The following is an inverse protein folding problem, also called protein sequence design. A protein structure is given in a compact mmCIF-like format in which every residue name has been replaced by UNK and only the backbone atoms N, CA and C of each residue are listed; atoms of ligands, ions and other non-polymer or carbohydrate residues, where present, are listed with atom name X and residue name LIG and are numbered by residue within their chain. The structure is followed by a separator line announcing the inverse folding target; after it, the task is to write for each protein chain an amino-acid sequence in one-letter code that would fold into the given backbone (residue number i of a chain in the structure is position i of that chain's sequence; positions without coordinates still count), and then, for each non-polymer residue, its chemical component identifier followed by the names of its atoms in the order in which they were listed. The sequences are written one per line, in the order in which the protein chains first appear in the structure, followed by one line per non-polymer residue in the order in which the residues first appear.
data_IF_930669181080
#
_entry.id   IF_930669181080
#
_cell.length_a   1.000
_cell.length_b   1.000
_cell.length_c   1.000
_cell.angle_alpha   90.00
_cell.angle_beta   90.00
_cell.angle_gamma   90.00
#
_symmetry.space_group_name_H-M   'P 1'
#
loop_
_entity.id
_entity.type
_entity.pdbx_description
1 polymer ?
#
# COMPACT_ATOMS: atom_id res chain seq x y z
N UNK A 1 16.96 -6.82 -10.21
CA UNK A 1 16.51 -6.10 -9.53
C UNK A 1 16.51 -6.53 -8.47
N UNK A 2 16.39 -5.66 -6.95
CA UNK A 2 16.13 -6.44 -5.93
C UNK A 2 14.76 -6.97 -5.48
N UNK A 3 14.82 -7.59 -4.91
CA UNK A 3 13.88 -8.62 -4.63
C UNK A 3 13.29 -7.81 -3.41
N UNK A 4 11.88 -7.67 -2.95
CA UNK A 4 10.79 -7.31 -2.15
C UNK A 4 9.94 -8.11 -1.52
N UNK A 5 10.06 -8.72 -0.32
CA UNK A 5 9.30 -9.00 0.95
C UNK A 5 8.63 -8.61 1.60
N UNK A 6 7.17 -9.27 1.56
CA UNK A 6 6.32 -8.30 2.66
C UNK A 6 6.11 -8.87 3.68
N UNK A 7 5.86 -8.71 4.97
CA UNK A 7 4.79 -9.61 5.81
C UNK A 7 3.33 -8.92 6.36
N UNK A 8 2.73 -9.59 6.45
CA UNK A 8 0.99 -8.69 6.65
C UNK A 8 0.10 -9.94 6.22
N UNK A 9 -1.52 -8.89 6.54
CA UNK A 9 -2.16 -9.59 6.57
C UNK A 9 -3.45 -9.03 4.96
N UNK A 10 -3.65 -10.11 4.17
CA UNK A 10 -4.28 -9.86 3.19
C UNK A 10 -5.85 -10.03 3.67
N UNK A 11 -6.40 -8.95 2.80
CA UNK A 11 -8.01 -8.58 2.99
C UNK A 11 -8.64 -9.12 1.99
N UNK A 12 -10.03 -9.53 1.46
CA UNK A 12 -10.65 -9.65 0.64
C UNK A 12 -11.68 -8.06 0.95
N UNK A 13 -11.31 -7.49 -0.29
CA UNK A 13 -12.71 -6.40 -0.42
C UNK A 13 -13.83 -6.73 -0.99
N UNK A 14 -14.74 -6.16 -0.87
CA UNK A 14 -16.10 -5.98 -1.78
C UNK A 14 -16.63 -4.77 -1.56
N UNK A 15 -16.30 -3.68 -2.89
CA UNK A 15 -16.58 -2.09 -2.82
C UNK A 15 -18.04 -2.17 -3.35
N UNK A 16 -18.53 -1.30 -2.93
CA UNK A 16 -19.86 -1.18 -3.45
C UNK A 16 -20.40 0.14 -3.60
N UNK A 17 -20.37 0.38 -4.88
CA UNK A 17 -20.66 2.42 -5.40
C UNK A 17 -22.08 2.13 -5.25
N UNK A 18 -22.56 3.07 -4.71
CA UNK A 18 -24.07 3.18 -4.50
C UNK A 18 -24.44 4.68 -5.04
N UNK A 19 -25.86 5.24 -5.38
CA UNK A 19 -26.49 6.30 -5.89
C UNK A 19 -26.31 7.34 -4.50
N UNK A 20 -26.33 6.79 -3.50
CA UNK A 20 -26.66 7.56 -1.88
C UNK A 20 -25.94 6.52 -1.17
N UNK A 21 -25.48 6.50 0.19
CA UNK A 21 -25.47 5.92 1.30
C UNK A 21 -26.88 6.29 1.79
N UNK A 22 -27.53 5.31 2.26
CA UNK A 22 -28.59 5.22 3.41
C UNK A 22 -28.42 5.38 4.90
N UNK A 23 -28.83 6.83 4.88
CA UNK A 23 -28.85 7.18 6.22
C UNK A 23 -30.07 7.43 7.51
N UNK A 24 -31.17 6.72 6.94
CA UNK A 24 -32.41 6.21 7.46
C UNK A 24 -33.05 5.22 7.64
N UNK A 25 -33.76 4.75 8.55
CA UNK A 25 -34.38 3.19 8.68
C UNK A 25 -35.16 3.06 7.41
N UNK A 26 -35.04 1.79 7.02
CA UNK A 26 -35.44 1.34 5.47
C UNK A 26 -35.67 2.38 4.79
N UNK A 27 -34.25 2.81 4.25
CA UNK A 27 -34.41 3.49 3.41
C UNK A 27 -33.66 2.22 2.30
N UNK A 28 -33.47 2.28 0.98
CA UNK A 28 -33.16 1.78 0.06
C UNK A 28 -32.03 3.16 -0.92
N UNK A 29 -31.09 1.90 -1.50
CA UNK A 29 -29.98 2.20 -2.45
C UNK A 29 -29.16 1.83 -3.61
N UNK A 30 -29.53 1.98 -4.81
CA UNK A 30 -29.51 2.03 -6.04
C UNK A 30 -27.72 1.25 -6.09
N UNK A 31 -27.11 -0.09 -6.30
CA UNK A 31 -25.98 -0.38 -6.14
C UNK A 31 -25.70 0.01 -8.13
N UNK A 32 -24.74 1.00 -8.16
CA UNK A 32 -24.09 1.44 -9.38
C UNK A 32 -23.01 0.45 -10.48
N UNK A 33 -22.34 0.32 -8.89
CA UNK A 33 -21.01 -0.57 -9.38
C UNK A 33 -20.36 -1.56 -8.53
N UNK A 34 -20.02 -2.43 -8.77
CA UNK A 34 -19.44 -2.99 -7.83
C UNK A 34 -18.02 -3.92 -7.88
N UNK A 35 -17.44 -4.05 -7.14
CA UNK A 35 -15.60 -4.56 -7.54
C UNK A 35 -14.96 -5.79 -6.62
N UNK A 36 -14.58 -6.78 -6.26
CA UNK A 36 -13.89 -8.04 -5.94
C UNK A 36 -12.52 -7.65 -5.90
N UNK A 37 -11.85 -7.18 -4.74
CA UNK A 37 -10.65 -6.95 -4.82
C UNK A 37 -9.76 -7.37 -3.73
N UNK A 38 -8.22 -7.97 -3.83
CA UNK A 38 -7.60 -8.13 -2.81
C UNK A 38 -7.62 -6.91 -2.15
N UNK A 39 -7.48 -6.87 -0.99
CA UNK A 39 -6.93 -5.57 -0.11
C UNK A 39 -6.00 -5.87 0.82
N UNK A 40 -5.58 -4.98 2.15
CA UNK A 40 -4.83 -4.76 2.96
C UNK A 40 -3.51 -4.38 2.80
N UNK A 41 -2.39 -3.54 3.45
CA UNK A 41 -1.66 -2.38 3.44
C UNK A 41 -0.54 -3.26 2.35
N UNK A 42 0.64 -3.62 2.99
CA UNK A 42 1.78 -4.15 2.48
C UNK A 42 0.71 -5.25 1.17
N UNK A 43 -0.04 -5.70 1.37
CA UNK A 43 -0.68 -6.53 0.03
C UNK A 43 -0.77 -5.81 -1.53
N UNK A 44 -1.43 -4.65 -1.11
CA UNK A 44 -1.73 -3.77 -2.18
C UNK A 44 -0.27 -3.22 -2.54
N UNK A 45 0.81 -2.96 -1.92
CA UNK A 45 2.24 -2.27 -2.02
C UNK A 45 2.57 -3.35 -2.47
N UNK A 46 2.86 -5.02 -2.82
CA UNK A 46 3.60 -5.84 -3.66
C UNK A 46 2.37 -6.07 -4.77
N UNK A 47 1.41 -5.90 -4.52
CA UNK A 47 0.39 -6.04 -6.47
C UNK A 47 0.91 -4.91 -7.07
N UNK A 48 1.37 -3.59 -6.38
CA UNK A 48 1.69 -2.67 -7.15
C UNK A 48 3.23 -2.70 -8.15
N UNK A 49 4.08 -3.26 -6.68
CA UNK A 49 5.65 -3.73 -7.22
C UNK A 49 5.61 -4.71 -8.66
N UNK A 50 4.34 -5.60 -8.37
CA UNK A 50 4.69 -6.95 -9.25
C UNK A 50 4.12 -6.13 -10.70
N UNK A 51 3.05 -5.41 -10.74
CA UNK A 51 2.30 -4.61 -11.45
C UNK A 51 3.53 -3.77 -12.67
N UNK A 52 4.20 -3.21 -11.80
CA UNK A 52 5.30 -2.13 -12.23
C UNK A 52 6.67 -3.10 -13.00
N UNK A 53 6.47 -4.54 -12.34
CA UNK A 53 7.06 -5.66 -13.00
C UNK A 53 8.50 -5.80 -12.09
N UNK A 54 8.29 -6.13 -11.03
CA UNK A 54 9.22 -5.93 -9.45
C UNK A 54 9.54 -7.29 -9.14
N UNK A 55 10.13 -7.86 -8.23
CA UNK A 55 10.16 -8.98 -7.80
C UNK A 55 9.74 -9.20 -6.57
N UNK A 56 8.62 -9.90 -6.12
CA UNK A 56 8.11 -9.58 -4.74
C UNK A 56 7.68 -11.03 -4.48
N UNK A 57 7.05 -11.22 -3.00
CA UNK A 57 7.38 -11.95 -2.33
C UNK A 57 6.01 -11.99 -1.11
N UNK A 58 5.10 -12.26 -0.87
CA UNK A 58 4.62 -12.45 0.35
C UNK A 58 4.25 -13.47 1.43
N UNK A 59 4.55 -13.04 3.00
CA UNK A 59 4.87 -14.07 3.95
C UNK A 59 3.90 -13.50 4.58
N UNK A 60 2.88 -14.40 5.67
CA UNK A 60 1.81 -14.38 6.39
C UNK A 60 0.76 -15.70 6.71
N UNK A 61 -0.33 -15.24 7.03
CA UNK A 61 -1.49 -15.92 6.93
C UNK A 61 -2.68 -15.86 6.21
N UNK A 62 -2.97 -16.39 5.33
CA UNK A 62 -4.65 -16.53 4.51
C UNK A 62 -5.38 -17.67 4.30
N UNK A 63 -6.33 -16.91 4.42
CA UNK A 63 -8.17 -18.15 4.69
C UNK A 63 -7.61 -19.56 3.73
N UNK A 64 -7.85 -20.62 4.42
CA UNK A 64 -8.05 -21.49 3.52
C UNK A 64 -9.76 -21.89 3.19
N UNK A 65 -10.20 -21.02 2.93
CA UNK A 65 -11.42 -20.52 1.75
C UNK A 65 -11.62 -20.01 0.89
N UNK A 66 -12.33 -19.68 0.00
CA UNK A 66 -13.17 -19.29 -1.31
C UNK A 66 -12.35 -17.46 -1.42
N UNK A 67 -11.79 -17.18 -0.13
CA UNK A 67 -11.42 -16.14 -0.22
C UNK A 67 -10.32 -16.23 -0.14
N UNK A 68 -9.69 -16.75 0.73
CA UNK A 68 -8.14 -16.41 0.07
C UNK A 68 -7.73 -17.56 -1.22
N UNK A 69 -8.37 -18.36 -1.83
CA UNK A 69 -8.14 -19.26 -2.76
C UNK A 69 -8.25 -17.59 -4.14
N UNK A 70 -9.23 -16.64 -3.89
CA UNK A 70 -9.59 -15.77 -5.11
C UNK A 70 -7.78 -14.84 -4.38
N UNK A 71 -7.33 -14.62 -2.94
CA UNK A 71 -6.29 -13.80 -3.03
C UNK A 71 -4.63 -14.36 -3.76
N UNK A 72 -4.94 -15.78 -3.51
CA UNK A 72 -3.55 -16.31 -3.71
C UNK A 72 -3.97 -16.36 -5.42
N UNK A 73 -5.14 -15.98 -6.15
CA UNK A 73 -4.70 -15.89 -7.79
C UNK A 73 -4.69 -14.78 -8.20
N UNK A 74 -5.22 -13.39 -7.19
CA UNK A 74 -5.07 -11.99 -7.72
C UNK A 74 -3.49 -11.77 -7.50
N UNK A 75 -2.78 -12.40 -6.23
CA UNK A 75 -1.26 -12.55 -6.16
C UNK A 75 -0.39 -12.84 -7.29
N UNK A 76 -0.64 -13.95 -7.76
CA UNK A 76 -0.03 -14.68 -9.02
C UNK A 76 -0.39 -14.35 -10.40
N UNK A 77 -1.93 -12.70 -10.30
CA UNK A 77 -1.82 -12.36 -11.51
C UNK A 77 -1.43 -11.04 -11.31
N UNK A 78 -0.19 -10.43 -10.17
CA UNK A 78 0.33 -9.60 -9.95
C UNK A 78 2.14 -10.22 -9.70
N UNK A 79 2.38 -11.22 -10.38
CA UNK A 79 3.10 -12.05 -10.48
C UNK A 79 4.02 -12.04 -8.90
N UNK A 80 3.25 -11.65 -7.44
CA UNK A 80 3.62 -12.34 -6.31
C UNK A 80 3.54 -12.87 -5.84
N UNK A 81 5.06 -13.52 -5.75
CA UNK A 81 4.93 -14.94 -4.86
C UNK A 81 4.39 -15.56 -3.44
N UNK A 82 3.92 -15.93 -3.04
CA UNK A 82 3.28 -16.82 -2.31
C UNK A 82 3.48 -17.98 -1.66
N UNK A 83 4.10 -18.59 -2.24
CA UNK A 83 4.55 -19.92 -1.88
C UNK A 83 5.13 -19.95 -0.30
N UNK A 84 5.49 -19.08 0.23
CA UNK A 84 5.44 -19.53 1.80
C UNK A 84 4.45 -18.57 2.83
N UNK A 85 3.35 -18.12 1.99
CA UNK A 85 2.33 -18.42 2.51
C UNK A 85 1.26 -19.49 3.40
N UNK A 86 0.88 -18.96 4.40
CA UNK A 86 0.20 -20.17 5.36
C UNK A 86 -1.28 -20.40 5.32
N UNK A 87 -1.73 -21.04 5.03
CA UNK A 87 -3.26 -21.35 4.66
C UNK A 87 -4.10 -22.03 6.22
N UNK A 88 -4.83 -20.85 6.72
CA UNK A 88 -5.37 -21.07 8.13
C UNK A 88 -6.67 -20.31 8.13
N UNK A 89 -7.90 -21.21 8.62
CA UNK A 89 -8.76 -20.64 9.01
C UNK A 89 -9.87 -19.47 7.98
N UNK A 90 -10.24 -18.95 8.21
CA UNK A 90 -11.16 -18.11 7.25
C UNK A 90 -10.61 -16.72 6.85
N UNK A 91 -10.32 -16.21 6.00
CA UNK A 91 -9.95 -14.91 5.82
C UNK A 91 -10.89 -13.83 6.22
N UNK A 92 -10.19 -12.91 6.28
CA UNK A 92 -10.80 -11.56 6.75
C UNK A 92 -11.26 -10.44 5.33
N UNK A 93 -12.66 -10.22 5.76
CA UNK A 93 -13.02 -9.36 4.07
C UNK A 93 -13.76 -7.99 4.74
N UNK A 94 -13.59 -6.99 3.81
CA UNK A 94 -14.45 -5.50 3.91
C UNK A 94 -15.50 -5.44 3.09
N UNK A 95 -16.29 -4.57 3.47
CA UNK A 95 -17.34 -4.18 2.32
C UNK A 95 -17.39 -2.46 2.30
N UNK A 96 -16.70 -2.14 1.64
CA UNK A 96 -16.46 -0.41 1.40
C UNK A 96 -17.98 -0.31 0.64
N UNK A 97 -18.56 0.96 0.82
CA UNK A 97 -19.39 1.44 0.82
C UNK A 97 -18.92 3.16 0.15
N UNK A 98 -19.29 3.24 -1.08
CA UNK A 98 -19.12 4.64 -1.41
C UNK A 98 -20.16 5.33 -2.15
N UNK A 99 -20.53 6.64 -1.80
CA UNK A 99 -21.36 7.49 -2.66
C UNK A 99 -20.67 8.41 -3.45
N UNK A 100 -21.26 9.18 -4.22
CA UNK A 100 -20.92 10.29 -5.10
C UNK A 100 -21.05 11.44 -3.92
N UNK A 101 -22.37 11.47 -3.09
CA UNK A 101 -23.33 12.75 -2.57
C UNK A 101 -22.36 13.21 -1.22
N UNK A 102 -22.09 12.28 -0.79
CA UNK A 102 -21.37 12.82 0.43
C UNK A 102 -19.68 12.74 0.25
N UNK A 103 -19.29 12.21 -0.61
CA UNK A 103 -17.82 12.16 -1.10
C UNK A 103 -17.30 10.84 -0.27
N UNK A 104 -18.08 10.21 0.95
CA UNK A 104 -17.69 9.63 2.03
C UNK A 104 -17.12 8.28 1.66
N UNK A 105 -17.06 7.27 2.54
CA UNK A 105 -16.61 5.70 2.44
C UNK A 105 -16.75 5.18 3.81
N UNK A 106 -17.98 4.20 3.76
CA UNK A 106 -18.26 3.47 4.87
C UNK A 106 -17.56 1.97 4.93
N UNK A 107 -17.08 1.89 6.03
CA UNK A 107 -16.24 0.09 5.98
C UNK A 107 -16.98 -0.52 6.48
N UNK A 108 -17.22 -2.07 6.46
CA UNK A 108 -17.90 -2.87 7.37
C UNK A 108 -16.90 -3.95 7.38
N UNK A 109 -15.94 -4.11 8.31
CA UNK A 109 -15.63 -4.96 8.10
C UNK A 109 -15.41 -6.36 9.26
N UNK A 110 -15.34 -7.41 8.80
CA UNK A 110 -15.04 -8.74 9.28
C UNK A 110 -13.92 -9.48 9.55
N UNK A 111 -13.56 -9.72 10.82
CA UNK A 111 -11.58 -10.33 10.60
C UNK A 111 -11.84 -11.46 10.66
N UNK A 112 -10.27 -11.82 10.24
CA UNK A 112 -10.07 -13.15 10.10
C UNK A 112 -10.09 -14.08 10.83
N UNK A 113 -10.31 -15.44 10.89
CA UNK A 113 -10.46 -16.81 11.94
C UNK A 113 -9.31 -17.30 12.16
N UNK A 114 -7.97 -16.84 11.12
CA UNK A 114 -6.72 -17.75 10.65
C UNK A 114 -5.85 -17.31 12.51
N UNK A 115 -5.48 -18.58 12.76
CA UNK A 115 -4.09 -17.69 13.85
C UNK A 115 -3.49 -16.76 13.59
N UNK A 116 -2.75 -16.40 14.41
CA UNK A 116 -1.32 -15.28 14.43
C UNK A 116 -0.51 -15.86 13.75
N UNK A 117 0.25 -15.55 12.65
CA UNK A 117 1.56 -15.61 12.20
C UNK A 117 2.64 -15.29 13.48
N UNK A 118 3.56 -16.56 13.63
CA UNK A 118 4.55 -16.17 14.99
C UNK A 118 5.87 -15.92 14.07
N UNK A 119 6.66 -16.07 15.34
CA UNK A 119 8.28 -16.47 14.96
C UNK A 119 8.41 -17.18 14.46
N UNK A 120 7.96 -18.39 15.17
CA UNK A 120 8.38 -20.08 14.47
C UNK A 120 7.70 -20.30 13.34
N UNK A 121 6.90 -19.49 12.91
CA UNK A 121 6.60 -19.74 11.46
C UNK A 121 7.32 -19.46 10.07
N UNK A 122 8.70 -18.46 10.68
CA UNK A 122 9.75 -17.72 9.75
C UNK A 122 10.88 -18.72 8.77
N UNK A 123 10.47 -18.80 7.76
CA UNK A 123 11.38 -19.08 7.02
C UNK A 123 12.79 -18.52 6.69
N UNK A 124 13.38 -18.37 7.94
CA UNK A 124 14.81 -17.10 8.01
C UNK A 124 15.18 -17.53 6.30
N UNK A 125 15.83 -18.66 6.11
CA UNK A 125 16.59 -18.26 4.72
C UNK A 125 15.83 -18.01 3.46
N UNK A 126 14.46 -18.19 3.67
CA UNK A 126 13.82 -17.29 2.64
C UNK A 126 13.92 -16.10 2.51
N UNK A 127 13.24 -15.37 4.16
CA UNK A 127 13.61 -14.06 4.40
C UNK A 127 14.98 -13.47 3.85
N UNK A 128 16.59 -14.03 4.37
CA UNK A 128 17.10 -13.88 4.07
C UNK A 128 17.55 -13.40 2.55
N UNK A 129 17.22 -14.55 1.58
CA UNK A 129 17.15 -14.84 0.24
C UNK A 129 16.68 -13.19 -0.49
N UNK A 130 16.00 -11.86 0.22
CA UNK A 130 15.18 -10.63 -0.43
C UNK A 130 15.85 -9.39 0.23
N UNK A 131 16.00 -8.53 -0.81
CA UNK A 131 17.24 -6.95 -0.15
C UNK A 131 16.18 -6.12 0.12
N UNK A 132 14.54 -6.19 0.57
CA UNK A 132 13.78 -5.51 0.92
C UNK A 132 12.98 -5.48 1.78
N UNK A 133 12.76 -5.57 2.88
CA UNK A 133 10.80 -6.28 3.59
C UNK A 133 10.43 -4.95 3.62
N UNK A 134 9.28 -4.79 3.86
CA UNK A 134 8.21 -4.15 3.72
C UNK A 134 6.89 -4.27 4.85
N UNK A 135 6.79 -3.49 6.26
CA UNK A 135 6.11 -3.44 6.91
C UNK A 135 5.04 -2.75 7.15
N UNK A 136 4.06 -3.17 7.74
CA UNK A 136 3.28 -2.29 8.49
C UNK A 136 2.53 -2.52 9.68
N UNK A 137 2.85 -2.99 10.38
CA UNK A 137 2.89 -3.01 12.55
C UNK A 137 4.15 -3.02 12.95
N UNK A 138 4.36 -2.85 14.00
CA UNK A 138 5.46 -3.47 15.08
C UNK A 138 4.87 -4.05 15.83
N UNK A 139 5.10 -5.70 15.63
CA UNK A 139 4.88 -6.57 16.36
C UNK A 139 6.32 -7.54 16.40
N UNK A 140 5.86 -8.75 17.45
CA UNK A 140 7.68 -9.28 17.24
C UNK A 140 7.92 -9.98 16.31
N UNK A 141 7.41 -10.51 15.04
CA UNK A 141 8.11 -11.24 13.90
C UNK A 141 8.26 -9.76 13.03
N UNK A 142 7.54 -8.72 12.95
CA UNK A 142 8.29 -7.93 12.44
C UNK A 142 9.67 -6.89 12.69
N UNK A 143 10.14 -7.22 14.33
CA UNK A 143 11.05 -7.36 15.01
C UNK A 143 12.22 -7.93 14.46
N UNK A 144 11.57 -9.75 14.56
CA UNK A 144 12.73 -10.80 14.32
C UNK A 144 13.21 -10.63 12.63
N UNK A 145 11.60 -9.91 11.79
CA UNK A 145 12.12 -10.31 10.60
C UNK A 145 12.81 -9.08 10.25
N UNK A 146 12.59 -7.61 10.49
CA UNK A 146 14.17 -6.72 10.64
C UNK A 146 15.14 -7.16 11.21
N UNK A 147 15.70 -7.72 11.69
CA UNK A 147 16.55 -8.32 12.16
C UNK A 147 17.40 -9.40 11.24
N UNK A 148 16.64 -10.20 10.32
CA UNK A 148 17.09 -11.58 9.58
C UNK A 148 17.11 -10.48 8.11
N UNK A 149 16.79 -9.17 7.66
CA UNK A 149 16.81 -8.43 6.54
C UNK A 149 18.39 -7.90 6.78
N UNK A 150 18.69 -6.97 7.81
CA UNK A 150 19.89 -6.55 8.26
C UNK A 150 21.27 -7.34 8.56
N UNK A 151 20.42 -8.74 8.98
CA UNK A 151 21.78 -9.89 8.73
C UNK A 151 22.24 -10.29 7.51
N UNK A 152 21.35 -10.02 6.53
CA UNK A 152 21.83 -10.22 5.06
C UNK A 152 22.11 -9.17 4.47
N UNK A 153 22.04 -7.93 5.14
CA UNK A 153 22.49 -6.78 4.14
C UNK A 153 21.47 -6.17 3.56
N UNK A 154 20.30 -6.14 3.76
CA UNK A 154 19.11 -5.77 3.44
C UNK A 154 18.65 -4.38 3.76
N UNK A 155 17.57 -3.63 3.60
CA UNK A 155 16.71 -2.68 4.19
C UNK A 155 15.20 -3.31 4.48
N UNK A 156 14.81 -2.46 5.49
CA UNK A 156 13.30 -2.55 6.39
C UNK A 156 12.47 -1.38 5.69
N UNK A 157 11.67 -1.13 4.77
CA UNK A 157 10.38 -0.56 4.62
C UNK A 157 9.38 -0.10 5.37
N UNK A 158 8.88 0.26 5.88
CA UNK A 158 7.91 0.47 6.79
C UNK A 158 6.66 1.44 6.59
N UNK A 159 5.38 1.11 6.89
CA UNK A 159 4.03 1.78 6.34
C UNK A 159 3.71 2.59 8.11
N UNK A 160 4.01 4.04 7.68
CA UNK A 160 3.54 4.74 9.12
C UNK A 160 2.35 5.35 8.91
N UNK A 161 1.21 4.39 8.28
CA UNK A 161 -0.01 5.28 8.19
C UNK A 161 -0.62 5.93 9.41
N UNK A 162 -0.82 5.22 10.75
CA UNK A 162 -1.10 5.85 11.53
C UNK A 162 -0.29 6.02 12.72
N UNK A 163 -0.03 6.81 13.36
CA UNK A 163 1.35 6.93 14.88
C UNK A 163 0.51 5.94 15.88
N UNK A 164 1.65 5.30 16.57
CA UNK A 164 1.54 4.70 17.74
C UNK A 164 2.98 5.17 18.42
N UNK A 165 3.08 4.47 19.87
CA UNK A 165 4.36 4.85 20.54
C UNK A 165 5.03 3.03 20.02
N UNK A 166 4.41 2.39 19.37
CA UNK A 166 5.29 1.26 19.27
C UNK A 166 5.86 1.28 17.75
N UNK A 167 5.04 1.68 16.71
CA UNK A 167 5.32 2.28 15.62
C UNK A 167 6.72 3.06 15.81
N UNK A 168 6.82 4.40 16.53
CA UNK A 168 7.48 5.29 16.96
C UNK A 168 8.81 4.17 17.77
N UNK A 169 8.31 3.68 18.12
CA UNK A 169 10.01 2.95 18.77
C UNK A 169 10.36 1.84 18.05
N UNK A 170 9.84 1.33 16.80
CA UNK A 170 10.61 0.98 15.84
C UNK A 170 11.42 1.75 14.90
N UNK A 171 10.91 2.68 14.80
CA UNK A 171 12.28 3.31 13.83
C UNK A 171 13.72 3.47 14.11
N UNK A 172 14.33 3.23 14.97
CA UNK A 172 15.93 2.63 14.66
C UNK A 172 16.27 1.47 14.06
N UNK A 173 15.14 0.48 13.23
CA UNK A 173 15.28 -0.37 12.80
C UNK A 173 14.81 -0.40 11.40
N UNK A 174 13.81 0.74 10.99
CA UNK A 174 13.71 1.18 10.00
C UNK A 174 14.24 1.62 8.89
N UNK A 175 15.07 1.34 7.71
CA UNK A 175 15.71 2.29 6.81
C UNK A 175 15.00 3.13 5.91
N UNK A 176 13.74 3.23 5.41
CA UNK A 176 12.74 3.82 4.58
C UNK A 176 11.44 4.09 5.56
N UNK A 177 11.06 4.69 5.86
CA UNK A 177 9.82 4.87 7.01
C UNK A 177 9.04 6.09 5.79
N UNK A 178 8.06 5.59 5.67
CA UNK A 178 6.85 6.18 4.85
C UNK A 178 5.62 6.51 5.61
N UNK A 179 5.51 7.88 6.02
CA UNK A 179 4.43 8.00 6.83
C UNK A 179 3.02 8.65 5.89
N UNK A 180 2.17 8.68 6.37
CA UNK A 180 0.89 9.50 6.19
C UNK A 180 0.78 11.01 6.90
N UNK A 181 -0.53 11.55 6.74
CA UNK A 181 -0.34 12.88 6.30
C UNK A 181 -1.12 12.91 8.57
N UNK A 182 -1.57 11.59 8.35
CA UNK A 182 -2.23 10.98 9.82
C UNK A 182 -1.28 11.19 10.69
N UNK A 183 0.12 10.43 10.39
CA UNK A 183 0.98 10.20 11.31
C UNK A 183 1.82 11.51 11.47
N UNK A 184 2.05 12.25 10.34
CA UNK A 184 2.74 13.31 10.11
C UNK A 184 2.08 14.50 11.86
N UNK A 185 0.44 14.43 11.14
CA UNK A 185 -0.32 15.32 12.66
C UNK A 185 -0.26 15.00 13.77
N UNK A 186 -0.16 13.78 14.00
CA UNK A 186 -0.05 13.02 15.26
C UNK A 186 1.08 13.58 15.86
N UNK A 187 1.94 13.33 15.30
CA UNK A 187 3.61 13.78 16.25
C UNK A 187 4.01 15.23 16.16
N UNK A 188 3.23 16.29 15.33
CA UNK A 188 4.02 17.70 14.92
C UNK A 188 2.70 18.38 15.21
N UNK A 189 1.21 17.82 15.97
CA UNK A 189 0.62 18.79 16.12
C UNK A 189 -0.69 18.64 15.22
N UNK A 190 -1.75 19.34 15.52
CA UNK A 190 -2.92 19.15 15.05
C UNK A 190 -3.02 19.80 13.98
N UNK A 191 -3.43 19.94 12.54
CA UNK A 191 -3.15 20.29 11.13
C UNK A 191 -1.95 20.73 10.36
N UNK A 192 -0.89 20.00 11.20
CA UNK A 192 0.49 20.50 11.06
C UNK A 192 0.88 20.75 9.82
N UNK A 193 0.49 19.68 8.83
CA UNK A 193 0.94 18.91 7.30
C UNK A 193 -0.01 20.44 6.51
N UNK A 194 -0.94 21.02 7.35
CA UNK A 194 -0.74 22.70 6.30
C UNK A 194 0.22 23.54 6.52
N UNK A 195 1.76 23.27 6.72
CA UNK A 195 2.80 24.02 6.73
C UNK A 195 3.59 23.61 5.92
N UNK A 196 3.94 23.70 4.75
CA UNK A 196 5.10 23.02 4.34
C UNK A 196 6.29 23.97 4.47
N UNK A 197 6.53 25.38 4.87
CA UNK A 197 7.61 25.79 5.26
C UNK A 197 8.54 24.70 6.63
N UNK A 198 7.51 23.81 7.54
CA UNK A 198 8.24 22.96 7.99
C UNK A 198 8.48 21.31 7.46
N UNK A 199 8.38 21.19 6.63
CA UNK A 199 7.89 19.89 6.10
C UNK A 199 9.80 19.19 6.05
N UNK A 200 10.67 20.06 5.89
CA UNK A 200 11.84 19.42 5.94
C UNK A 200 12.49 19.45 7.33
N UNK A 201 12.37 20.53 8.54
CA UNK A 201 12.72 20.04 9.91
C UNK A 201 12.09 18.83 10.36
N UNK A 202 11.05 18.60 10.02
CA UNK A 202 10.03 17.71 10.94
C UNK A 202 9.99 16.57 10.11
N UNK A 203 10.68 16.11 8.84
CA UNK A 203 11.40 15.28 8.05
C UNK A 203 12.51 14.73 9.18
N UNK A 204 13.44 15.65 8.80
CA UNK A 204 14.91 15.68 9.30
C UNK A 204 14.96 15.11 11.13
N UNK A 205 13.53 15.03 11.58
CA UNK A 205 13.62 15.25 13.06
C UNK A 205 13.42 13.49 13.04
N UNK A 206 12.48 13.40 12.50
CA UNK A 206 12.20 11.74 11.97
C UNK A 206 12.90 10.93 11.64
N UNK A 207 14.30 11.67 10.63
CA UNK A 207 14.87 10.68 10.23
C UNK A 207 16.30 10.80 10.73
N UNK A 208 16.39 11.72 12.06
CA UNK A 208 17.16 11.51 13.25
C UNK A 208 16.87 10.09 14.30
N UNK A 209 15.71 9.77 13.95
CA UNK A 209 15.24 9.04 15.33
C UNK A 209 15.70 6.44 14.24
N UNK A 210 16.69 7.20 13.55
CA UNK A 210 16.76 6.14 12.19
C UNK A 210 16.79 5.51 11.30
N UNK A 211 16.11 6.39 10.22
CA UNK A 211 15.49 5.72 9.00
C UNK A 211 16.49 6.01 8.14
N UNK A 212 17.43 6.04 7.00
CA UNK A 212 18.15 6.52 6.30
C UNK A 212 17.13 7.52 5.04
N UNK A 213 15.43 6.86 4.68
CA UNK A 213 15.22 7.69 3.92
C UNK A 213 13.54 7.79 4.75
N UNK A 214 13.46 9.50 4.63
CA UNK A 214 12.12 9.63 5.51
C UNK A 214 11.45 9.93 4.63
N UNK A 215 10.15 9.50 4.20
CA UNK A 215 8.65 10.16 3.13
C UNK A 215 7.42 10.26 4.52
N UNK A 216 6.95 11.83 3.71
CA UNK A 216 5.59 11.96 4.26
C UNK A 216 4.74 11.73 3.29
N UNK A 217 3.77 11.48 2.98
CA UNK A 217 2.27 11.60 1.94
C UNK A 217 1.63 12.92 2.21
N UNK A 218 1.21 13.39 1.95
CA UNK A 218 -0.03 14.92 1.92
C UNK A 218 -1.20 14.51 0.66
N UNK A 219 -1.63 13.79 0.56
CA UNK A 219 -2.83 13.35 -0.73
C UNK A 219 -2.81 13.97 -1.66
N UNK A 220 -3.32 14.51 -1.77
CA UNK A 220 -3.33 15.43 -3.58
C UNK A 220 -1.81 16.48 -3.36
N UNK A 221 -1.51 17.33 -2.38
CA UNK A 221 -0.12 18.14 -2.48
C UNK A 221 0.58 17.28 -3.25
N UNK A 222 1.16 15.69 -2.75
CA UNK A 222 2.39 15.06 -2.86
C UNK A 222 2.60 14.40 -1.87
N UNK A 223 4.12 14.17 -2.37
CA UNK A 223 5.24 13.91 -0.87
C UNK A 223 6.12 14.41 -0.56
N UNK A 224 6.69 14.70 0.38
CA UNK A 224 8.45 15.03 1.08
C UNK A 224 9.27 13.83 1.13
N UNK A 225 10.36 14.27 0.75
CA UNK A 225 11.24 12.86 1.01
C UNK A 225 12.53 13.68 1.78
N UNK A 226 13.31 12.96 2.97
CA UNK A 226 14.72 13.88 3.52
C UNK A 226 15.70 12.25 3.03
N UNK A 227 16.65 12.36 2.55
CA UNK A 227 17.77 11.30 2.38
C UNK A 227 19.06 12.20 3.17
N UNK A 228 20.61 11.38 2.81
CA UNK A 228 21.43 11.95 2.57
C UNK A 228 21.76 12.98 1.14
N UNK A 229 20.52 12.23 0.19
CA UNK A 229 20.78 14.01 -0.70
C UNK A 229 20.19 15.10 -0.88
N UNK A 230 19.55 14.91 0.48
CA UNK A 230 19.06 16.07 0.86
C UNK A 230 17.37 16.17 0.99
N UNK A 231 16.60 16.83 1.23
CA UNK A 231 15.31 17.26 1.38
C UNK A 231 14.69 17.51 -0.26
N UNK A 232 13.84 16.87 -0.88
CA UNK A 232 13.08 17.13 -1.93
C UNK A 232 11.32 17.03 -1.48
N UNK A 233 10.52 18.31 -2.26
CA UNK A 233 9.14 17.87 -2.08
C UNK A 233 8.19 17.25 -3.48
N UNK A 234 8.35 16.53 -3.54
CA UNK A 234 7.11 15.87 -5.63
C UNK A 234 6.06 16.27 -5.40
N UNK A 235 5.48 16.93 -6.18
CA UNK A 235 4.16 17.37 -5.87
C UNK A 235 3.13 16.36 -6.85
N UNK A 236 2.08 16.61 -6.10
CA UNK A 236 1.09 15.58 -6.85
C UNK A 236 0.66 15.61 -8.09
N UNK A 237 -0.26 14.81 -8.65
CA UNK A 237 -0.64 14.89 -10.10
C UNK A 237 -1.97 15.15 -10.22
N UNK A 238 -2.25 16.18 -11.26
CA UNK A 238 -3.71 16.61 -11.36
C UNK A 238 -4.35 15.39 -12.18
N UNK A 239 -5.40 14.58 -11.32
CA UNK A 239 -6.18 13.84 -12.29
C UNK A 239 -7.71 13.64 -11.77
N UNK A 240 -8.31 12.71 -12.24
CA UNK A 240 -10.03 12.87 -12.57
C UNK A 240 -10.11 11.65 -11.39
N UNK A 241 -9.84 12.06 -10.26
CA UNK A 241 -10.25 11.21 -8.97
C UNK A 241 -11.82 10.44 -9.11
N UNK A 242 -11.82 9.05 -9.34
CA UNK A 242 -12.39 8.02 -9.04
C UNK A 242 -12.70 7.49 -7.30
N UNK A 243 -12.01 7.38 -6.93
CA UNK A 243 -11.57 6.59 -5.56
C UNK A 243 -9.94 6.42 -5.57
N UNK A 244 -9.94 6.98 -3.82
CA UNK A 244 -8.87 7.34 -3.22
C UNK A 244 -8.46 5.93 -2.29
N UNK A 245 -9.30 4.93 -2.22
CA UNK A 245 -9.31 3.39 -1.71
C UNK A 245 -7.55 3.03 -2.26
N UNK A 246 -6.73 2.62 -1.48
CA UNK A 246 -5.43 2.11 -1.20
C UNK A 246 -4.18 2.98 -2.37
N UNK A 247 -4.95 4.25 -2.35
CA UNK A 247 -4.12 5.41 -3.04
C UNK A 247 -2.13 5.46 -2.03
N UNK A 248 -2.10 5.30 -0.68
CA UNK A 248 -1.16 4.94 0.15
C UNK A 248 -0.24 3.94 0.13
N UNK A 249 -1.43 2.52 0.03
CA UNK A 249 -0.86 1.36 0.01
C UNK A 249 -0.06 0.99 -1.33
N UNK A 250 -0.51 1.79 -2.38
CA UNK A 250 -0.10 1.51 -4.16
C UNK A 250 1.26 2.56 -4.05
N UNK A 251 1.24 3.56 -3.05
CA UNK A 251 2.53 4.84 -3.14
C UNK A 251 3.72 4.12 -2.52
N UNK A 252 3.18 3.00 -1.32
CA UNK A 252 4.55 2.23 -0.62
C UNK A 252 4.73 1.30 -1.79
N UNK A 253 4.72 0.78 -2.44
CA UNK A 253 4.45 -0.22 -3.43
C UNK A 253 5.35 0.20 -4.73
N UNK A 254 5.49 1.48 -4.82
CA UNK A 254 5.82 1.95 -5.96
C UNK A 254 6.94 2.70 -5.42
N UNK A 255 7.22 3.05 -4.56
CA UNK A 255 8.55 3.98 -3.77
C UNK A 255 9.41 2.86 -3.66
N UNK A 256 9.27 1.96 -3.05
CA UNK A 256 9.65 0.83 -2.51
C UNK A 256 10.63 0.39 -4.07
N UNK A 257 9.67 -0.39 -5.31
CA UNK A 257 9.67 -0.59 -6.33
C UNK A 257 10.88 0.65 -7.11
N UNK A 258 10.62 1.80 -6.95
CA UNK A 258 11.80 2.94 -7.62
C UNK A 258 13.18 2.77 -7.14
N UNK A 259 13.23 2.58 -5.66
CA UNK A 259 14.30 2.42 -4.73
C UNK A 259 15.24 0.72 -5.24
N UNK A 260 14.29 -0.16 -5.44
CA UNK A 260 14.61 -1.75 -5.71
C UNK A 260 15.17 -1.54 -7.00
N UNK A 261 15.01 -0.43 -8.18
CA UNK A 261 14.92 -0.32 -9.81
C UNK A 261 16.44 0.02 -9.37
N UNK A 262 16.98 1.40 -8.35
CA UNK A 262 18.13 2.11 -8.22
C UNK A 262 17.89 3.69 -8.46
N UNK A 263 16.25 4.14 -8.38
CA UNK A 263 16.19 5.27 -8.76
C UNK A 263 16.74 6.37 -7.27
N UNK A 264 16.64 7.52 -7.27
CA UNK A 264 17.41 8.39 -6.10
C UNK A 264 15.73 8.46 -5.45
N UNK A 265 16.02 8.74 -3.74
CA UNK A 265 15.04 8.67 -2.97
C UNK A 265 13.76 9.52 -3.51
N UNK A 266 14.15 11.03 -4.05
CA UNK A 266 13.85 11.93 -4.94
C UNK A 266 13.12 11.42 -6.07
N UNK A 267 13.12 11.45 -7.13
CA UNK A 267 13.00 10.87 -8.63
C UNK A 267 11.71 9.49 -7.85
N UNK A 268 12.31 8.54 -6.72
CA UNK A 268 11.48 7.51 -6.76
C UNK A 268 10.11 8.12 -5.90
N UNK A 269 10.45 9.48 -5.37
CA UNK A 269 8.78 9.88 -4.81
C UNK A 269 7.76 10.33 -6.11
N UNK A 270 8.40 10.99 -6.97
CA UNK A 270 8.35 11.93 -8.00
C UNK A 270 6.73 10.51 -9.15
N UNK A 271 7.84 9.15 -8.90
CA UNK A 271 7.46 7.96 -9.82
C UNK A 271 6.05 7.59 -8.45
N UNK A 272 6.21 7.60 -7.67
CA UNK A 272 5.09 6.76 -6.66
C UNK A 272 3.60 7.50 -6.88
N UNK A 273 4.61 9.19 -6.83
CA UNK A 273 2.84 10.11 -6.81
C UNK A 273 2.53 9.73 -8.16
N UNK A 274 3.06 9.56 -9.34
CA UNK A 274 2.61 8.98 -10.63
C UNK A 274 1.68 8.26 -10.28
N UNK A 275 2.44 7.12 -9.68
CA UNK A 275 0.94 6.02 -10.21
C UNK A 275 0.37 5.58 -9.06
N UNK A 276 0.40 6.49 -7.60
CA UNK A 276 -0.87 7.14 -6.67
C UNK A 276 -1.93 7.49 -7.36
N UNK A 277 -1.46 8.73 -8.87
CA UNK A 277 -2.75 9.38 -8.92
C UNK A 277 -3.72 8.73 -10.42
N UNK A 278 -2.60 8.00 -11.12
CA UNK A 278 -3.42 6.89 -11.94
C UNK A 278 -3.98 6.24 -11.31
N UNK A 279 -3.73 4.87 -10.24
CA UNK A 279 -4.57 4.37 -9.16
C UNK A 279 -5.83 5.11 -9.00
N UNK A 280 -5.88 6.32 -8.66
CA UNK A 280 -6.99 6.95 -7.97
C UNK A 280 -7.66 7.34 -9.12
N UNK A 281 -7.72 7.04 -10.65
CA UNK A 281 -8.59 7.18 -12.12
C UNK A 281 -9.80 5.91 -12.10
N UNK A 282 -9.28 5.40 -10.84
CA UNK A 282 -10.21 3.50 -10.84
C UNK A 282 -10.54 3.14 -9.70
N UNK A 283 -12.10 2.44 -9.69
CA UNK A 283 -12.36 1.86 -8.04
C UNK A 283 -11.90 1.03 -7.44
N UNK A 284 -11.46 1.35 -6.19
CA UNK A 284 -10.82 0.37 -5.41
C UNK A 284 -8.97 0.08 -5.19
N UNK A 285 -8.49 -0.36 -4.27
CA UNK A 285 -7.06 -0.66 -4.35
C UNK A 285 -6.15 -0.95 -5.64
N UNK A 286 -6.97 -2.12 -6.51
CA UNK A 286 -6.10 -2.48 -7.18
C UNK A 286 -6.63 -2.58 -8.53
N UNK A 287 -7.72 -2.49 -9.41
CA UNK A 287 -8.22 -2.76 -10.62
C UNK A 287 -7.04 -1.00 -11.28
N UNK A 288 -6.63 0.06 -10.64
CA UNK A 288 -6.05 0.98 -11.52
C UNK A 288 -4.47 1.24 -11.69
N UNK A 289 -4.01 -0.04 -10.43
CA UNK A 289 -2.91 -0.04 -10.68
C UNK A 289 -1.89 -0.30 -11.82
N UNK A 290 -1.34 0.85 -12.72
CA UNK A 290 -0.68 1.21 -13.71
C UNK A 290 0.58 0.01 -13.96
N UNK A 291 1.39 -0.40 -14.98
CA UNK A 291 2.11 -0.65 -15.26
C UNK A 291 3.37 0.61 -15.43
N UNK A 292 4.58 -0.10 -15.43
CA UNK A 292 6.05 0.53 -15.50
C UNK A 292 5.61 1.59 -16.78
N UNK A 293 5.47 1.23 -17.89
CA UNK A 293 5.33 2.15 -19.32
C UNK A 293 4.46 3.21 -18.73
N UNK A 294 3.28 3.14 -18.84
CA UNK A 294 1.56 3.60 -18.55
C UNK A 294 2.68 4.71 -17.94
N UNK A 295 2.86 4.32 -16.39
CA UNK A 295 3.63 5.55 -15.35
C UNK A 295 4.72 6.34 -16.33
N UNK A 296 5.73 6.07 -16.93
CA UNK A 296 6.20 6.64 -18.15
C UNK A 296 5.79 7.38 -18.76
N UNK A 297 4.61 7.39 -19.62
CA UNK A 297 3.97 7.90 -20.44
C UNK A 297 3.06 8.94 -19.85
N UNK A 298 2.70 8.81 -18.84
CA UNK A 298 2.12 9.78 -17.86
C UNK A 298 2.86 10.75 -17.38
N UNK A 299 4.41 10.53 -16.59
CA UNK A 299 5.05 11.66 -15.84
C UNK A 299 5.65 12.27 -17.19
N UNK A 300 5.52 12.16 -18.55
CA UNK A 300 6.33 12.61 -19.78
C UNK A 300 5.12 14.02 -20.26
N UNK A 301 3.90 13.27 -20.65
CA UNK A 301 2.42 13.95 -21.38
C UNK A 301 1.41 13.88 -20.54
N UNK A 302 0.89 13.64 -18.94
CA UNK A 302 0.12 14.03 -18.26
C UNK A 302 -1.40 12.78 -18.70
N UNK A 303 -0.77 12.43 -19.39
CA UNK A 303 -2.15 11.09 -20.02
C UNK A 303 -1.58 9.59 -20.19
N UNK A 304 -1.94 8.56 -20.05
CA UNK A 304 -1.82 7.06 -20.38
C UNK A 304 -2.87 7.02 -20.95
N UNK A 305 -2.45 5.25 -21.67
CA UNK A 305 -3.25 4.29 -22.34
C UNK A 305 -4.07 3.70 -21.04
N UNK A 306 -5.55 3.86 -20.95
CA UNK A 306 -6.14 2.94 -19.98
C UNK A 306 -6.91 1.76 -20.53
N UNK A 307 -6.71 1.16 -21.46
CA UNK A 307 -6.59 -0.35 -21.99
C UNK A 307 -6.46 -1.48 -20.63
N UNK A 308 -5.31 -1.11 -20.00
CA UNK A 308 -5.01 -2.47 -19.10
C UNK A 308 -6.61 -2.20 -17.94
N UNK A 309 -5.97 -0.73 -17.37
CA UNK A 309 -7.39 -0.66 -16.44
C UNK A 309 -8.61 -1.00 -16.61
N UNK A 310 -9.12 -0.75 -17.82
CA UNK A 310 -10.45 -1.09 -18.20
C UNK A 310 -10.32 -3.12 -18.16
N UNK A 311 -9.83 -3.65 -18.42
CA UNK A 311 -9.21 -5.11 -18.23
C UNK A 311 -9.24 -5.58 -17.25
N UNK A 312 -9.10 -4.93 -15.92
CA UNK A 312 -9.03 -5.05 -14.63
C UNK A 312 -10.05 -4.74 -13.78
N UNK A 313 -11.14 -3.72 -14.25
CA UNK A 313 -12.15 -3.36 -14.20
C UNK A 313 -13.17 -4.66 -14.29
N UNK A 314 -12.95 -4.95 -16.01
CA UNK A 314 -13.72 -5.87 -15.92
C UNK A 314 -13.23 -7.59 -15.41
N UNK A 315 -12.42 -7.92 -14.77
CA UNK A 315 -11.82 -8.89 -14.14
C UNK A 315 -12.54 -8.92 -12.78
N UNK A 316 -12.95 -7.34 -12.45
CA UNK A 316 -12.95 -7.15 -10.18
C UNK A 316 -14.06 -7.14 -10.58
N UNK A 317 -15.45 -6.85 -11.47
CA UNK A 317 -16.88 -6.74 -11.38
C UNK A 317 -17.43 -8.12 -10.97
N UNK A 318 -16.60 -9.14 -11.32
CA UNK A 318 -17.54 -10.46 -10.87
C UNK A 318 -16.51 -11.42 -9.78
N UNK A 319 -16.86 -11.85 -8.54
CA UNK A 319 -16.15 -13.02 -7.83
C UNK A 319 -16.12 -14.19 -8.52
N UNK A 320 -15.43 -14.94 -9.00
CA UNK A 320 -15.68 -16.43 -8.93
C UNK A 320 -16.74 -16.72 -10.70
N UNK A 321 -16.64 -15.95 -11.37
CA UNK A 321 -17.29 -15.87 -12.79
C UNK A 321 -18.85 -15.60 -12.57
N UNK A 322 -19.51 -15.11 -11.44
CA UNK A 322 -20.92 -15.44 -11.40
C UNK A 322 -21.42 -13.97 -11.54
#
# INVERSE_FOLDING_TARGET
MKKIIAYGTPFMDFLVNLDHLPTKKNEGALVRQTSWQGGGKVSSALAAVGQLGGISSMIGIIGADSFGDFLIEDFHYYNVDTSHMIRDGRNGFSVVLSDPVTEGRNILGRPSTSRKYTVEDIDEDFVKAHDILHLERPDEVSHRLADLIHEAGGMVAFDGDGYSDATHAMLPKIDIFIGSEFYYNAVFGENASADADKYEENLRSIRALGPKITVFTFGEKGSAVVSDEGYYFAPGYEVDVIDTVGAGDVYHGAYIFAIAKGMTPADSAQFANAVAAIKCTGIGGRAAIPNYDMTVQFMETGTCDRTLIEEKHRKYESFGGL
#
